data_IF_847710603782
#
_entry.id   IF_847710603782
#
_cell.length_a   1.000
_cell.length_b   1.000
_cell.length_c   1.000
_cell.angle_alpha   90.00
_cell.angle_beta   90.00
_cell.angle_gamma   90.00
#
_symmetry.space_group_name_H-M   'P 1'
#
loop_
_entity.id
_entity.type
_entity.pdbx_description
1 polymer ?
#
# COMPACT_ATOMS: atom_id res chain seq x y z
N UNK A 1 30.03 -27.58 56.19
CA UNK A 1 29.15 -26.86 54.90
C UNK A 1 30.19 -26.45 54.14
N UNK A 2 30.02 -27.55 52.90
CA UNK A 2 31.23 -27.69 52.03
C UNK A 2 30.11 -27.14 50.56
N UNK A 3 30.60 -25.87 50.18
CA UNK A 3 30.31 -24.69 49.25
C UNK A 3 30.44 -25.46 47.71
N UNK A 4 29.35 -25.63 47.04
CA UNK A 4 29.47 -25.60 45.22
C UNK A 4 30.50 -24.90 44.46
N UNK A 5 31.14 -25.11 43.84
CA UNK A 5 31.13 -24.32 42.51
C UNK A 5 30.20 -24.98 41.39
N UNK A 6 29.10 -23.99 41.28
CA UNK A 6 28.20 -24.25 39.75
C UNK A 6 28.81 -23.44 38.71
N UNK A 7 29.26 -24.18 37.29
CA UNK A 7 29.88 -24.31 36.12
C UNK A 7 28.88 -23.13 35.46
N UNK A 8 29.02 -22.04 35.05
CA UNK A 8 28.61 -21.69 34.43
C UNK A 8 28.63 -21.54 32.71
N UNK A 9 27.59 -22.12 32.53
CA UNK A 9 27.37 -22.75 30.84
C UNK A 9 26.83 -21.27 30.34
N UNK A 10 27.64 -20.28 29.43
CA UNK A 10 27.46 -19.42 28.77
C UNK A 10 27.73 -20.07 27.41
N UNK A 11 25.98 -19.82 26.72
CA UNK A 11 25.75 -19.88 25.82
C UNK A 11 25.40 -19.34 24.71
N UNK A 12 26.21 -18.57 24.26
CA UNK A 12 26.60 -18.18 23.24
C UNK A 12 25.14 -17.72 22.77
N UNK A 13 25.15 -16.49 22.56
CA UNK A 13 24.35 -15.43 21.76
C UNK A 13 25.04 -15.35 20.26
N UNK A 14 24.77 -16.32 19.61
CA UNK A 14 25.66 -16.28 18.13
C UNK A 14 24.80 -15.15 17.63
N UNK A 15 25.26 -13.49 17.83
CA UNK A 15 25.15 -12.82 16.84
C UNK A 15 25.51 -13.58 15.07
N UNK A 16 24.90 -14.04 14.62
CA UNK A 16 25.42 -14.05 13.17
C UNK A 16 25.00 -12.96 12.26
N UNK A 17 25.75 -11.83 12.51
CA UNK A 17 26.23 -10.84 12.02
C UNK A 17 26.02 -11.26 10.33
N UNK A 18 24.63 -11.35 9.40
CA UNK A 18 24.94 -11.46 8.44
C UNK A 18 24.82 -9.94 7.59
N UNK A 19 26.39 -10.22 6.85
CA UNK A 19 26.26 -8.73 6.00
C UNK A 19 25.57 -8.65 4.86
N UNK A 20 24.40 -8.90 4.83
CA UNK A 20 23.14 -9.20 3.33
C UNK A 20 21.95 -8.71 4.23
N UNK A 21 21.96 -8.48 5.19
CA UNK A 21 20.22 -8.22 5.43
C UNK A 21 20.61 -6.26 5.42
N UNK A 22 19.10 -5.90 4.87
CA UNK A 22 19.11 -5.04 4.84
C UNK A 22 18.96 -4.66 6.30
N UNK A 23 18.72 -3.28 7.00
CA UNK A 23 18.63 -3.09 8.24
C UNK A 23 16.97 -3.02 8.73
N UNK A 24 16.74 -3.95 8.87
CA UNK A 24 14.96 -4.16 8.70
C UNK A 24 15.37 -4.98 9.63
N UNK A 25 13.97 -4.96 10.56
CA UNK A 25 13.49 -6.60 11.54
C UNK A 25 12.61 -7.40 10.82
N UNK A 26 12.43 -7.25 9.08
CA UNK A 26 11.11 -7.86 8.97
C UNK A 26 11.42 -9.41 8.96
N UNK A 27 10.33 -10.08 9.11
CA UNK A 27 10.19 -11.62 9.42
C UNK A 27 10.81 -12.43 8.07
N UNK A 28 10.36 -11.13 6.93
CA UNK A 28 11.18 -12.55 5.37
C UNK A 28 12.38 -12.43 5.13
N UNK A 29 13.10 -11.70 5.93
CA UNK A 29 14.25 -11.52 6.08
C UNK A 29 14.85 -13.13 6.95
N UNK A 30 13.92 -13.69 7.89
CA UNK A 30 14.66 -14.65 8.09
C UNK A 30 14.57 -15.86 6.83
N UNK A 31 13.76 -15.83 5.93
CA UNK A 31 13.86 -16.92 5.10
C UNK A 31 14.57 -16.43 3.96
N UNK A 32 15.12 -15.47 3.50
CA UNK A 32 15.69 -14.80 2.75
C UNK A 32 17.08 -13.33 2.94
N UNK A 33 17.72 -13.93 1.97
CA UNK A 33 19.61 -13.03 2.03
C UNK A 33 19.62 -12.41 0.84
N UNK A 34 20.21 -11.14 0.61
CA UNK A 34 19.91 -10.56 -0.59
C UNK A 34 20.99 -11.17 -1.67
N UNK A 35 20.81 -11.51 -2.94
CA UNK A 35 21.61 -12.17 -3.83
C UNK A 35 22.86 -12.07 -4.28
N UNK A 36 22.74 -10.18 -4.23
CA UNK A 36 23.69 -9.82 -4.48
C UNK A 36 23.63 -8.18 -3.96
N UNK A 37 24.77 -7.95 -3.20
CA UNK A 37 25.20 -6.93 -2.13
C UNK A 37 24.27 -5.38 -3.14
N UNK A 38 24.48 -5.52 -4.39
CA UNK A 38 24.36 -4.21 -4.91
C UNK A 38 23.04 -4.05 -5.91
N UNK A 39 22.20 -5.24 -5.76
CA UNK A 39 21.02 -5.60 -5.91
C UNK A 39 19.57 -6.00 -5.28
N UNK A 40 19.15 -5.00 -4.74
CA UNK A 40 18.21 -4.98 -3.58
C UNK A 40 16.98 -5.87 -3.87
N UNK A 41 16.68 -5.59 -5.23
CA UNK A 41 15.46 -6.06 -5.49
C UNK A 41 15.79 -7.80 -5.70
N UNK A 42 16.68 -8.68 -5.94
CA UNK A 42 16.88 -10.11 -5.89
C UNK A 42 17.73 -10.37 -4.21
N UNK A 43 16.38 -11.60 -4.17
CA UNK A 43 16.55 -12.13 -2.87
C UNK A 43 16.74 -13.46 -3.25
N UNK A 44 17.54 -14.38 -2.42
CA UNK A 44 17.80 -15.65 -2.64
C UNK A 44 17.04 -16.31 -1.02
N UNK A 45 16.14 -17.42 -1.45
CA UNK A 45 15.66 -18.10 -0.37
C UNK A 45 16.50 -18.86 0.19
N UNK A 46 16.33 -18.96 1.28
CA UNK A 46 16.95 -19.64 2.03
C UNK A 46 17.17 -21.21 2.54
N UNK A 47 15.56 -21.35 2.08
CA UNK A 47 14.63 -22.97 1.79
C UNK A 47 15.59 -23.95 0.51
N UNK A 48 14.86 -22.80 -0.38
CA UNK A 48 14.94 -23.84 -1.92
C UNK A 48 16.09 -23.42 -3.04
N UNK A 49 16.98 -21.89 -2.18
CA UNK A 49 17.92 -21.44 -2.46
C UNK A 49 17.39 -21.17 -4.15
N UNK A 50 16.46 -20.70 -4.63
CA UNK A 50 15.36 -20.34 -5.63
C UNK A 50 15.64 -18.91 -5.58
N UNK A 51 16.04 -17.56 -6.14
CA UNK A 51 16.14 -15.84 -6.25
C UNK A 51 14.68 -15.61 -6.99
N UNK A 52 14.27 -15.23 -5.82
CA UNK A 52 13.12 -13.65 -6.41
C UNK A 52 13.84 -12.70 -6.53
N UNK A 53 13.09 -12.08 -7.65
CA UNK A 53 12.83 -10.77 -7.86
C UNK A 53 11.62 -9.89 -6.79
N UNK A 54 11.96 -8.59 -7.00
CA UNK A 54 10.47 -8.32 -6.03
C UNK A 54 10.87 -8.13 -4.27
N UNK A 55 12.39 -8.50 -3.87
CA UNK A 55 13.17 -8.19 -2.50
C UNK A 55 11.95 -8.89 -1.41
N UNK A 56 12.19 -8.58 -0.29
CA UNK A 56 11.72 -8.77 1.17
C UNK A 56 10.02 -8.86 0.88
N UNK A 57 8.88 -8.81 0.06
CA UNK A 57 8.21 -8.43 -0.03
C UNK A 57 7.59 -10.02 -0.89
N UNK A 58 8.44 -10.20 -2.25
CA UNK A 58 8.27 -11.44 -2.98
C UNK A 58 9.01 -12.52 -2.26
N UNK A 59 9.68 -12.84 -0.99
CA UNK A 59 10.39 -13.94 -0.84
C UNK A 59 9.51 -14.23 0.35
N UNK A 60 8.37 -13.69 1.25
CA UNK A 60 7.17 -13.71 2.00
C UNK A 60 6.39 -14.17 1.03
N UNK A 61 5.90 -13.73 0.17
CA UNK A 61 5.18 -14.10 -0.64
C UNK A 61 5.38 -15.84 -1.47
N UNK A 62 6.77 -15.89 -1.13
CA UNK A 62 7.40 -16.80 -2.09
C UNK A 62 7.06 -18.23 -0.80
N UNK A 63 7.81 -17.80 0.43
CA UNK A 63 7.56 -18.90 1.75
C UNK A 63 5.83 -19.12 2.19
N UNK A 64 5.18 -17.85 1.72
CA UNK A 64 3.34 -18.52 2.25
C UNK A 64 2.90 -19.17 0.65
N UNK A 65 3.89 -19.29 -0.20
CA UNK A 65 3.02 -20.39 -1.07
C UNK A 65 1.98 -20.03 -2.09
N UNK A 66 2.16 -18.09 -2.20
CA UNK A 66 1.29 -17.48 -3.14
C UNK A 66 1.32 -17.96 -4.40
N UNK A 67 2.61 -17.11 -5.06
CA UNK A 67 2.80 -16.78 -6.16
C UNK A 67 3.68 -17.86 -6.92
N UNK A 68 4.96 -17.97 -6.63
CA UNK A 68 5.90 -19.35 -6.71
C UNK A 68 6.35 -20.02 -5.33
N UNK A 69 5.54 -20.64 -5.49
CA UNK A 69 5.75 -21.32 -4.09
C UNK A 69 6.89 -22.04 -4.11
N UNK A 70 7.40 -22.24 -1.95
CA UNK A 70 8.44 -23.01 -1.86
C UNK A 70 8.23 -24.38 -1.43
N UNK A 71 9.13 -25.19 -2.29
CA UNK A 71 8.60 -27.01 -1.63
C UNK A 71 9.17 -27.06 -0.91
N UNK A 72 9.86 -26.49 -0.28
CA UNK A 72 10.97 -26.50 1.04
C UNK A 72 10.30 -25.71 2.63
N UNK A 73 9.33 -24.89 1.66
CA UNK A 73 8.65 -24.44 3.31
C UNK A 73 7.83 -25.06 3.91
N UNK A 74 8.16 -25.11 5.35
CA UNK A 74 7.58 -25.94 6.66
C UNK A 74 5.92 -25.08 6.69
N UNK A 75 4.82 -25.82 7.40
CA UNK A 75 3.72 -25.23 7.48
C UNK A 75 3.78 -23.86 8.48
N UNK A 76 4.61 -23.79 9.24
CA UNK A 76 5.07 -22.76 10.16
C UNK A 76 5.74 -21.76 9.84
N UNK A 77 6.47 -22.06 8.40
CA UNK A 77 7.28 -20.54 7.91
C UNK A 77 6.38 -20.48 6.97
N UNK A 78 5.00 -20.88 6.34
CA UNK A 78 4.01 -20.21 5.43
C UNK A 78 3.02 -19.68 6.12
N UNK A 79 2.75 -20.27 7.71
CA UNK A 79 1.88 -19.24 8.86
C UNK A 79 2.63 -17.79 9.24
N UNK A 80 3.75 -17.75 9.22
CA UNK A 80 4.55 -16.79 9.85
C UNK A 80 4.08 -15.65 8.57
N UNK A 81 4.66 -16.26 7.20
CA UNK A 81 5.19 -15.15 6.74
C UNK A 81 3.31 -14.54 5.95
N UNK A 82 2.58 -15.66 6.45
CA UNK A 82 0.93 -15.17 5.49
C UNK A 82 0.41 -14.43 6.54
N UNK A 83 0.49 -14.27 7.80
CA UNK A 83 0.49 -13.25 9.26
C UNK A 83 0.76 -12.33 8.89
N UNK A 84 2.19 -11.70 8.09
CA UNK A 84 2.89 -11.02 8.32
C UNK A 84 2.37 -10.20 7.02
N UNK A 85 2.06 -10.99 5.85
CA UNK A 85 1.54 -10.09 4.24
C UNK A 85 -0.20 -9.51 5.17
N UNK A 86 -0.75 -10.40 5.78
CA UNK A 86 -2.19 -9.85 6.19
C UNK A 86 -1.83 -8.95 7.23
N UNK A 87 -1.41 -8.46 7.88
CA UNK A 87 -1.43 -7.64 8.92
C UNK A 87 -0.92 -6.37 8.00
N UNK A 88 -0.13 -6.31 6.91
CA UNK A 88 0.34 -4.87 6.25
C UNK A 88 -1.03 -4.72 5.53
N UNK A 89 -1.69 -5.50 4.76
CA UNK A 89 -3.21 -5.39 4.35
C UNK A 89 -3.92 -5.16 4.97
N UNK A 90 -4.45 -5.50 6.47
CA UNK A 90 -5.28 -4.59 6.78
C UNK A 90 -4.53 -3.44 7.69
N UNK A 91 -3.64 -3.06 7.85
CA UNK A 91 -3.28 -1.50 8.47
C UNK A 91 -4.03 -0.66 6.97
N UNK A 92 -3.67 -1.11 5.85
CA UNK A 92 -3.91 -0.65 4.81
C UNK A 92 -5.15 -0.29 4.70
N UNK A 93 -6.26 -1.44 4.90
CA UNK A 93 -7.66 -1.62 4.74
C UNK A 93 -8.03 -0.86 5.92
N UNK A 94 -7.48 -0.60 7.22
CA UNK A 94 -8.17 0.04 8.13
C UNK A 94 -8.14 1.35 7.96
N UNK A 95 -7.01 2.02 7.66
CA UNK A 95 -6.36 3.37 6.92
C UNK A 95 -7.67 3.82 5.85
N UNK A 96 -8.15 2.80 4.85
CA UNK A 96 -9.00 3.31 3.99
C UNK A 96 -10.39 3.31 4.31
N UNK A 97 -10.99 2.27 5.22
CA UNK A 97 -12.05 2.45 5.49
C UNK A 97 -12.76 3.74 6.64
N UNK A 98 -11.44 4.07 7.30
CA UNK A 98 -11.45 5.23 8.42
C UNK A 98 -11.51 6.18 7.47
N UNK A 99 -10.97 6.63 6.05
CA UNK A 99 -11.05 7.58 5.28
C UNK A 99 -12.61 7.35 4.78
N UNK A 100 -13.10 6.71 4.50
CA UNK A 100 -14.42 6.21 3.48
C UNK A 100 -15.46 6.19 4.94
N UNK A 101 -15.14 6.34 5.87
CA UNK A 101 -16.16 6.77 6.91
C UNK A 101 -16.59 8.19 7.19
N UNK A 102 -15.27 8.89 7.31
CA UNK A 102 -14.91 10.52 7.03
C UNK A 102 -15.90 10.94 6.07
N UNK A 103 -15.82 10.34 4.54
CA UNK A 103 -16.20 10.59 3.08
C UNK A 103 -17.87 10.43 3.41
N UNK A 104 -18.39 9.28 4.34
CA UNK A 104 -19.99 9.03 4.04
C UNK A 104 -20.50 10.34 5.57
N UNK A 105 -20.07 10.23 6.28
CA UNK A 105 -20.51 11.56 7.12
C UNK A 105 -20.91 13.10 6.65
N UNK A 106 -19.86 13.62 5.11
CA UNK A 106 -20.23 14.56 4.27
C UNK A 106 -21.72 14.33 3.68
N UNK A 107 -22.69 15.06 4.26
CA UNK A 107 -23.92 15.12 3.46
C UNK A 107 -24.08 16.30 2.50
N UNK A 108 -23.34 16.00 1.55
CA UNK A 108 -23.18 17.10 0.55
C UNK A 108 -25.26 17.28 -0.09
N UNK A 109 -26.05 17.49 0.50
CA UNK A 109 -27.46 17.75 0.20
C UNK A 109 -27.14 18.58 -1.31
N UNK A 110 -27.44 17.95 -2.17
CA UNK A 110 -27.63 18.88 -3.49
C UNK A 110 -29.45 19.12 -3.59
N UNK A 111 -29.57 19.78 -2.68
CA UNK A 111 -30.97 20.43 -2.80
C UNK A 111 -31.05 21.67 -2.06
N UNK A 112 -30.22 22.59 -2.86
CA UNK A 112 -30.62 24.07 -3.05
C UNK A 112 -30.17 23.88 -4.43
N UNK A 113 -31.47 23.87 -4.89
CA UNK A 113 -31.42 24.50 -6.44
C UNK A 113 -31.10 26.23 -6.03
N UNK A 114 -30.33 26.35 -5.70
CA UNK A 114 -29.86 28.20 -5.01
C UNK A 114 -30.26 28.89 -6.22
N UNK A 115 -31.81 29.23 -6.27
CA UNK A 115 -32.23 30.30 -7.10
C UNK A 115 -31.14 31.85 -7.63
N UNK A 116 -31.07 31.49 -8.62
CA UNK A 116 -29.32 33.10 -8.64
C UNK A 116 -29.79 33.98 -8.55
N UNK A 117 -31.21 34.70 -8.55
CA UNK A 117 -31.60 35.66 -8.45
C UNK A 117 -31.31 36.54 -7.17
N UNK A 118 -31.62 35.62 -6.21
CA UNK A 118 -31.23 36.28 -4.74
C UNK A 118 -30.27 36.02 -4.00
N UNK A 119 -29.37 35.95 -4.77
CA UNK A 119 -27.89 35.95 -3.68
C UNK A 119 -26.65 37.33 -4.25
N UNK A 120 -27.67 37.80 -5.35
CA UNK A 120 -26.51 39.50 -5.72
C UNK A 120 -26.29 40.66 -5.16
N UNK A 121 -26.84 40.81 -4.15
CA UNK A 121 -26.43 41.43 -2.85
C UNK A 121 -25.71 41.05 -1.82
N UNK A 122 -25.10 40.18 -1.30
CA UNK A 122 -24.30 39.88 -0.48
C UNK A 122 -23.11 39.37 -1.23
N UNK A 123 -22.66 38.39 -2.06
CA UNK A 123 -21.42 38.39 -2.40
C UNK A 123 -21.21 38.63 -3.83
N UNK A 124 -20.50 39.80 -3.71
CA UNK A 124 -20.58 40.66 -5.43
C UNK A 124 -20.04 39.50 -6.10
N UNK A 125 -20.34 40.38 -7.17
CA UNK A 125 -20.10 39.16 -8.97
C UNK A 125 -19.12 38.12 -9.11
N UNK A 126 -19.44 36.80 -8.80
CA UNK A 126 -19.00 35.97 -8.94
C UNK A 126 -18.17 36.00 -10.30
N UNK A 127 -16.83 36.10 -10.57
CA UNK A 127 -15.83 35.86 -11.65
C UNK A 127 -16.31 34.47 -11.59
N UNK A 128 -16.11 34.55 -12.96
CA UNK A 128 -15.62 33.01 -13.43
C UNK A 128 -14.49 32.68 -13.04
N UNK A 129 -14.67 31.40 -12.78
CA UNK A 129 -13.31 30.74 -11.66
C UNK A 129 -11.50 30.77 -12.84
N UNK A 130 -11.04 32.13 -12.04
CA UNK A 130 -10.08 32.39 -12.93
C UNK A 130 -8.54 31.88 -12.35
N UNK A 131 -8.53 30.65 -11.87
CA UNK A 131 -6.84 29.83 -11.95
C UNK A 131 -7.16 28.54 -12.28
N UNK A 132 -7.02 28.28 -13.37
CA UNK A 132 -6.46 26.90 -13.71
C UNK A 132 -5.32 26.79 -12.65
N UNK A 133 -5.46 25.84 -11.85
CA UNK A 133 -4.79 24.87 -10.92
C UNK A 133 -3.75 23.81 -11.68
N UNK A 134 -2.41 24.17 -11.26
CA UNK A 134 -1.48 22.76 -11.69
C UNK A 134 -1.74 21.37 -12.13
N UNK A 135 -3.21 21.16 -11.43
CA UNK A 135 -3.98 19.88 -11.76
C UNK A 135 -4.61 19.54 -12.93
N UNK A 136 -5.61 21.14 -13.45
CA UNK A 136 -6.06 21.16 -14.62
C UNK A 136 -5.24 21.36 -15.81
N UNK A 137 -4.03 21.07 -16.07
CA UNK A 137 -3.20 20.91 -16.99
C UNK A 137 -3.48 19.46 -17.37
N UNK A 138 -3.50 18.66 -16.37
CA UNK A 138 -3.67 17.19 -17.09
C UNK A 138 -5.30 16.58 -16.88
N UNK A 139 -6.38 17.49 -16.87
CA UNK A 139 -7.56 17.12 -17.15
C UNK A 139 -8.25 17.85 -18.16
N UNK A 140 -8.38 16.78 -19.01
CA UNK A 140 -9.26 17.07 -20.48
C UNK A 140 -10.92 17.13 -20.20
N UNK A 141 -11.27 18.64 -20.48
CA UNK A 141 -12.38 18.82 -20.91
C UNK A 141 -13.15 18.50 -21.75
N UNK A 142 -14.10 17.36 -20.76
CA UNK A 142 -14.70 16.40 -21.76
C UNK A 142 -16.32 17.39 -22.01
N UNK A 143 -16.54 17.70 -23.51
CA UNK A 143 -17.12 18.85 -24.09
C UNK A 143 -18.28 18.12 -24.44
N UNK A 144 -19.43 18.47 -23.13
CA UNK A 144 -20.83 18.24 -23.49
C UNK A 144 -21.38 19.02 -24.85
N UNK A 145 -21.84 18.44 -25.61
CA UNK A 145 -22.21 18.85 -26.54
C UNK A 145 -23.52 19.15 -26.97
N UNK A 146 -23.49 20.47 -27.74
CA UNK A 146 -24.63 21.14 -27.64
C UNK A 146 -25.89 20.52 -29.09
N UNK A 147 -26.80 20.09 -28.01
CA UNK A 147 -27.91 19.64 -29.52
C UNK A 147 -28.62 20.66 -30.30
N UNK A 148 -28.42 20.94 -31.50
CA UNK A 148 -29.11 21.84 -32.66
C UNK A 148 -30.64 21.64 -32.80
N UNK A 149 -31.14 22.26 -32.66
CA UNK A 149 -32.75 22.37 -32.89
C UNK A 149 -32.45 22.70 -34.15
N UNK A 150 -33.52 21.43 -35.01
CA UNK A 150 -33.36 21.63 -36.04
C UNK A 150 -35.38 21.71 -36.39
N UNK A 151 -36.20 23.19 -36.44
CA UNK A 151 -37.38 22.76 -36.80
C UNK A 151 -37.12 23.25 -38.31
N UNK A 152 -38.22 22.12 -39.02
CA UNK A 152 -38.63 22.32 -40.25
C UNK A 152 -40.18 22.18 -40.36
N UNK A 153 -40.68 23.15 -40.73
CA UNK A 153 -42.03 22.83 -41.45
C UNK A 153 -41.29 23.36 -42.66
N UNK A 154 -42.76 22.51 -43.81
CA UNK A 154 -42.74 22.32 -45.41
C UNK A 154 -42.72 21.11 -45.14
N UNK A 155 -43.88 20.53 -46.11
CA UNK A 155 -45.51 20.54 -46.76
C UNK A 155 -46.88 19.41 -45.99
#
# INVERSE_FOLDING_TARGET
MSSTPQSKESTASTNTTHPRKRNSNDVGWEFGILADPNDLDKVQCLKCKKVVSGGVYRIKQHIAGSVRACKLSSSKDKIKCRNALNEAKNKKKAKQDHYDALRAEVNISNDETIDLDEMEDSFGILKPPKSFGPIDRFAKSVDKGTRKQANLLML
#
